data_IF_672301226074
#
_entry.id   IF_672301226074
#
_cell.length_a   1.000
_cell.length_b   1.000
_cell.length_c   1.000
_cell.angle_alpha   90.00
_cell.angle_beta   90.00
_cell.angle_gamma   90.00
#
_symmetry.space_group_name_H-M   'P 1'
#
loop_
_entity.id
_entity.type
_entity.pdbx_description
1 polymer ?
#
# COMPACT_ATOMS: atom_id res chain seq x y z
N UNK A 1 1.60 -8.66 -12.28
CA UNK A 1 0.54 -7.59 -12.30
C UNK A 1 1.30 -6.33 -11.25
N UNK A 2 1.42 -5.01 -11.05
CA UNK A 2 2.00 -4.25 -10.46
C UNK A 2 2.14 -4.50 -9.07
N UNK A 3 0.66 -4.38 -8.61
CA UNK A 3 0.12 -5.38 -7.34
C UNK A 3 0.64 -6.38 -7.05
N UNK A 4 1.13 -7.80 -8.01
CA UNK A 4 1.70 -8.69 -7.15
C UNK A 4 3.61 -8.32 -7.00
N UNK A 5 3.97 -7.44 -7.65
CA UNK A 5 5.26 -6.91 -7.87
C UNK A 5 5.52 -6.14 -6.04
N UNK A 6 4.16 -5.44 -5.98
CA UNK A 6 4.56 -4.42 -4.92
C UNK A 6 4.09 -5.13 -3.45
N UNK A 7 3.46 -6.17 -3.13
CA UNK A 7 2.77 -6.87 -2.03
C UNK A 7 4.44 -7.31 -1.52
N UNK A 8 5.09 -8.57 -2.52
CA UNK A 8 6.29 -8.49 -1.63
C UNK A 8 7.43 -7.60 -1.32
N UNK A 9 7.10 -6.26 -1.86
CA UNK A 9 8.49 -5.24 -1.04
C UNK A 9 7.53 -4.54 -0.34
N UNK A 10 6.22 -4.00 -0.06
CA UNK A 10 5.49 -4.04 1.46
C UNK A 10 5.79 -4.62 2.26
N UNK A 11 5.75 -6.25 2.17
CA UNK A 11 6.27 -7.00 2.97
C UNK A 11 7.43 -7.28 3.52
N UNK A 12 8.32 -7.09 2.59
CA UNK A 12 10.07 -6.85 3.12
C UNK A 12 10.20 -5.73 3.85
N UNK A 13 9.30 -4.84 3.26
CA UNK A 13 9.75 -3.20 3.96
C UNK A 13 9.04 -3.50 5.51
N UNK A 14 8.34 -4.22 5.89
CA UNK A 14 7.29 -4.86 7.08
C UNK A 14 8.60 -4.99 8.27
N UNK A 15 8.92 -5.86 7.22
CA UNK A 15 9.94 -6.62 8.03
C UNK A 15 11.30 -5.53 8.81
N UNK A 16 11.68 -4.74 7.60
CA UNK A 16 12.65 -4.00 7.81
C UNK A 16 12.22 -3.32 8.86
N UNK A 17 11.15 -2.74 9.51
CA UNK A 17 10.71 -1.90 10.61
C UNK A 17 10.67 -2.91 11.85
N UNK A 18 10.13 -4.09 11.19
CA UNK A 18 10.33 -5.39 12.88
C UNK A 18 11.67 -5.29 12.93
N UNK A 19 12.48 -5.49 12.12
CA UNK A 19 13.90 -5.52 12.54
C UNK A 19 14.35 -4.25 13.49
N UNK A 20 14.05 -3.18 12.95
CA UNK A 20 14.33 -2.07 13.24
C UNK A 20 14.05 -1.77 15.02
N UNK A 21 12.23 -2.06 14.86
CA UNK A 21 12.09 -2.40 16.72
C UNK A 21 12.85 -3.67 17.73
N UNK A 22 13.18 -4.64 17.28
CA UNK A 22 14.04 -5.07 17.64
C UNK A 22 15.27 -5.13 18.21
N UNK A 23 15.72 -3.60 17.30
CA UNK A 23 17.63 -3.79 17.39
C UNK A 23 17.74 -2.56 18.54
N UNK A 24 18.47 -3.18 19.61
CA UNK A 24 18.47 -2.33 20.66
C UNK A 24 18.67 -1.10 20.97
N UNK A 25 19.26 -0.75 20.65
CA UNK A 25 19.96 0.95 20.23
C UNK A 25 18.44 1.50 19.70
N UNK A 26 18.13 1.61 18.54
CA UNK A 26 16.78 2.30 17.95
C UNK A 26 15.10 2.09 18.99
N UNK A 27 15.24 0.74 19.35
CA UNK A 27 14.13 0.68 20.18
C UNK A 27 14.09 1.74 21.50
N UNK A 28 14.51 2.44 21.40
CA UNK A 28 14.92 3.44 22.62
C UNK A 28 14.71 4.86 22.76
N UNK A 29 14.31 5.18 20.54
CA UNK A 29 13.57 6.12 20.08
C UNK A 29 12.66 5.58 19.93
N UNK A 30 11.57 6.79 20.78
CA UNK A 30 9.92 6.69 20.90
C UNK A 30 9.07 7.14 19.52
N UNK A 31 10.11 8.01 19.34
CA UNK A 31 9.80 8.80 17.56
C UNK A 31 9.57 7.36 16.96
N UNK A 32 10.75 6.94 16.71
CA UNK A 32 10.73 5.60 15.34
C UNK A 32 10.18 5.24 15.45
N UNK A 33 9.63 4.18 16.91
CA UNK A 33 8.51 2.97 17.52
C UNK A 33 7.35 3.69 16.55
N UNK A 34 7.20 5.10 16.92
CA UNK A 34 5.66 5.58 17.10
C UNK A 34 5.34 5.50 15.34
N UNK A 35 6.32 5.92 14.63
CA UNK A 35 6.27 5.83 13.26
C UNK A 35 6.36 4.79 12.50
N UNK A 36 6.80 3.71 12.77
CA UNK A 36 7.06 2.25 12.56
C UNK A 36 5.51 1.37 12.95
N UNK A 37 5.07 1.72 14.05
CA UNK A 37 3.72 1.32 14.54
C UNK A 37 2.82 2.14 13.48
N UNK A 38 2.91 3.23 13.17
CA UNK A 38 1.75 4.33 12.23
C UNK A 38 1.85 3.54 10.42
N UNK A 39 3.20 3.30 10.25
CA UNK A 39 3.69 2.89 8.91
C UNK A 39 3.22 1.36 8.42
N UNK A 40 3.45 0.70 9.64
CA UNK A 40 2.60 -0.67 9.58
C UNK A 40 1.33 -0.97 9.32
N UNK A 41 0.70 0.14 10.62
CA UNK A 41 -0.67 -0.09 10.14
C UNK A 41 -1.57 0.43 8.80
N UNK A 42 -0.97 1.64 8.53
CA UNK A 42 -1.07 2.20 7.29
C UNK A 42 -0.89 1.44 6.13
N UNK A 43 0.24 1.11 5.59
CA UNK A 43 0.68 -0.10 4.39
C UNK A 43 -0.28 -1.61 4.57
N UNK A 44 -0.48 -1.74 5.70
CA UNK A 44 -1.97 -3.16 6.05
C UNK A 44 -2.77 -2.40 5.77
N UNK A 45 -3.55 -1.65 5.86
CA UNK A 45 -4.37 -1.42 5.50
C UNK A 45 -5.07 -0.72 3.71
N UNK A 46 -4.24 -0.38 3.67
CA UNK A 46 -4.32 -0.22 1.97
C UNK A 46 -3.70 -1.04 1.39
N UNK A 47 -2.96 -2.12 1.98
CA UNK A 47 -2.76 -3.71 0.89
C UNK A 47 -4.01 -4.04 0.95
N UNK A 48 -4.30 -4.33 2.55
CA UNK A 48 -5.85 -5.14 2.58
C UNK A 48 -7.29 -4.56 1.35
N UNK A 49 -7.15 -3.04 1.36
CA UNK A 49 -8.12 -2.28 0.84
C UNK A 49 -8.03 -2.51 -0.56
N UNK A 50 -6.74 -2.37 -1.14
CA UNK A 50 -6.19 -2.82 -2.68
C UNK A 50 -6.40 -3.90 -2.92
N UNK A 51 -6.18 -4.83 -2.10
CA UNK A 51 -6.63 -6.25 -2.76
C UNK A 51 -8.16 -7.04 -2.74
N UNK A 52 -8.80 -6.07 -1.68
CA UNK A 52 -10.01 -6.75 -1.81
C UNK A 52 -10.93 -5.81 -2.99
N UNK A 53 -9.96 -4.67 -3.46
CA UNK A 53 -10.77 -3.74 -4.73
C UNK A 53 -10.25 -4.89 -5.89
N UNK A 54 -9.57 -5.41 -6.08
CA UNK A 54 -8.57 -6.08 -6.86
C UNK A 54 -9.96 -7.12 -7.51
N UNK A 55 -9.96 -8.21 -6.34
CA UNK A 55 -11.00 -9.07 -6.16
C UNK A 55 -12.18 -9.05 -6.59
N UNK A 56 -12.97 -7.80 -5.83
CA UNK A 56 -13.70 -7.72 -6.51
C UNK A 56 -14.48 -7.62 -7.35
N UNK A 57 -13.30 -6.70 -8.37
CA UNK A 57 -13.45 -6.69 -9.78
C UNK A 57 -12.99 -7.46 -10.61
N UNK A 58 -12.33 -8.63 -10.48
CA UNK A 58 -12.47 -9.90 -10.79
C UNK A 58 -13.67 -10.97 -10.55
N UNK A 59 -14.03 -10.42 -9.51
CA UNK A 59 -15.70 -11.69 -9.37
C UNK A 59 -16.44 -11.09 -10.14
N UNK A 60 -16.62 -10.05 -10.00
CA UNK A 60 -17.59 -8.99 -11.02
C UNK A 60 -17.48 -9.02 -12.61
N UNK A 61 -16.06 -9.14 -13.11
CA UNK A 61 -15.92 -9.07 -14.35
C UNK A 61 -16.38 -10.87 -14.64
N UNK A 62 -15.93 -11.66 -14.29
CA UNK A 62 -16.44 -13.53 -14.17
C UNK A 62 -18.06 -13.34 -14.26
N UNK A 63 -18.35 -12.88 -13.32
CA UNK A 63 -19.79 -13.49 -13.60
C UNK A 63 -20.44 -11.87 -14.59
N UNK A 64 -19.86 -11.01 -14.80
CA UNK A 64 -20.25 -10.27 -16.20
C UNK A 64 -20.03 -11.16 -17.80
N UNK A 65 -18.77 -11.87 -17.49
CA UNK A 65 -18.42 -13.06 -18.77
C UNK A 65 -19.67 -14.11 -19.26
N UNK A 66 -20.11 -14.59 -17.68
CA UNK A 66 -20.85 -15.99 -17.64
C UNK A 66 -22.50 -15.48 -17.75
N UNK A 67 -22.63 -14.05 -17.43
CA UNK A 67 -23.80 -13.50 -17.52
C UNK A 67 -23.86 -12.30 -18.54
N UNK A 68 -23.66 -12.60 -19.19
CA UNK A 68 -23.60 -11.36 -20.33
C UNK A 68 -24.43 -9.84 -20.72
N UNK A 69 -25.00 -9.28 -20.10
CA UNK A 69 -26.28 -8.46 -20.23
C UNK A 69 -25.82 -7.02 -19.96
N UNK A 70 -26.63 -6.08 -19.96
CA UNK A 70 -26.63 -4.31 -20.25
C UNK A 70 -26.36 -4.70 -18.13
N UNK A 71 -27.06 -5.26 -17.59
CA UNK A 71 -26.84 -4.75 -16.16
C UNK A 71 -25.37 -5.28 -15.56
N UNK A 72 -25.05 -6.09 -16.01
CA UNK A 72 -23.43 -6.72 -15.39
C UNK A 72 -22.50 -5.67 -15.84
N UNK A 73 -22.26 -5.48 -17.34
CA UNK A 73 -21.66 -4.27 -18.12
C UNK A 73 -21.41 -3.26 -17.18
N UNK A 74 -22.79 -2.43 -16.72
CA UNK A 74 -22.74 -1.43 -16.28
C UNK A 74 -22.81 -1.46 -15.08
N UNK A 75 -22.83 -2.78 -14.08
CA UNK A 75 -21.92 -2.87 -12.43
C UNK A 75 -20.61 -2.48 -12.74
N UNK A 76 -19.96 -3.60 -13.46
CA UNK A 76 -18.25 -3.63 -13.81
C UNK A 76 -17.95 -2.20 -14.30
N UNK A 77 -19.01 -1.39 -15.22
CA UNK A 77 -18.42 0.13 -15.70
C UNK A 77 -18.31 1.21 -14.63
N UNK A 78 -19.11 0.88 -13.43
CA UNK A 78 -19.32 1.61 -12.41
C UNK A 78 -18.65 1.40 -11.51
N UNK A 79 -17.86 0.07 -11.27
CA UNK A 79 -16.82 0.18 -10.46
C UNK A 79 -15.27 0.34 -11.06
N UNK A 80 -14.83 0.34 -12.55
CA UNK A 80 -14.06 1.21 -12.69
C UNK A 80 -14.05 2.50 -12.95
N UNK A 81 -15.09 3.45 -12.93
CA UNK A 81 -15.12 4.53 -13.26
C UNK A 81 -15.26 5.25 -11.78
N UNK A 82 -15.88 4.57 -10.87
CA UNK A 82 -15.08 4.91 -9.61
C UNK A 82 -14.08 5.03 -8.95
N UNK A 83 -13.75 3.56 -9.06
CA UNK A 83 -12.26 3.46 -8.32
C UNK A 83 -10.56 3.74 -8.67
N UNK A 84 -10.62 3.10 -10.46
CA UNK A 84 -9.67 3.50 -11.06
C UNK A 84 -8.42 4.68 -10.91
N UNK A 85 -9.07 5.99 -10.80
CA UNK A 85 -8.04 6.76 -10.17
C UNK A 85 -7.36 6.68 -8.77
N UNK A 86 -8.03 6.41 -7.75
CA UNK A 86 -7.35 6.03 -6.74
C UNK A 86 -6.78 4.84 -6.54
N UNK A 87 -6.94 4.02 -6.92
CA UNK A 87 -6.27 2.50 -6.89
C UNK A 87 -4.88 2.51 -7.74
N UNK A 88 -5.11 3.47 -9.02
CA UNK A 88 -3.74 4.09 -9.54
C UNK A 88 -3.03 4.91 -8.80
N UNK A 89 -3.38 6.04 -8.14
CA UNK A 89 -2.66 6.94 -7.54
C UNK A 89 -2.17 5.69 -5.86
N UNK A 90 -2.80 4.93 -5.19
CA UNK A 90 -2.28 4.43 -4.40
C UNK A 90 -1.31 3.48 -4.95
N UNK A 91 -1.56 2.35 -6.02
CA UNK A 91 -0.27 1.89 -6.61
C UNK A 91 1.47 2.95 -6.87
N UNK A 92 0.94 3.77 -7.51
CA UNK A 92 1.84 4.86 -8.33
C UNK A 92 2.51 5.29 -6.89
N UNK A 93 2.06 5.66 -6.05
CA UNK A 93 2.16 6.23 -4.96
C UNK A 93 3.29 5.53 -4.27
N UNK A 94 2.85 4.25 -3.65
CA UNK A 94 3.76 3.00 -3.48
C UNK A 94 4.84 2.49 -3.85
N UNK A 95 4.72 2.09 -4.76
CA UNK A 95 5.64 1.74 -6.23
C UNK A 95 7.24 3.02 -6.36
N UNK A 96 6.29 4.57 -6.15
CA UNK A 96 7.05 5.67 -6.13
C UNK A 96 8.40 5.19 -4.52
N UNK A 97 7.44 5.08 -3.53
CA UNK A 97 8.12 4.65 -2.48
C UNK A 97 8.90 3.70 -2.04
N UNK A 98 8.69 2.75 -2.89
CA UNK A 98 9.55 1.12 -2.75
C UNK A 98 10.53 1.81 -3.16
N UNK A 99 10.53 2.07 -4.54
CA UNK A 99 11.52 2.51 -5.64
C UNK A 99 12.70 3.78 -4.81
N UNK A 100 12.16 4.52 -4.17
CA UNK A 100 13.43 5.31 -3.61
C UNK A 100 13.57 4.66 -2.07
N UNK A 101 13.26 3.66 -1.84
CA UNK A 101 13.57 3.27 -0.60
C UNK A 101 15.02 2.24 -1.10
N UNK A 102 14.92 1.22 -2.15
CA UNK A 102 15.87 0.22 -2.93
C UNK A 102 17.02 1.41 -3.19
N UNK A 103 16.69 2.60 -4.09
CA UNK A 103 17.22 3.66 -4.59
C UNK A 103 18.74 4.67 -3.23
N UNK A 104 17.40 4.35 -2.32
CA UNK A 104 18.62 5.52 -1.39
C UNK A 104 19.59 4.74 -0.15
N UNK A 105 18.38 3.63 0.17
CA UNK A 105 19.12 2.66 1.51
C UNK A 105 19.16 1.41 0.83
N UNK A 106 18.79 1.13 -0.05
CA UNK A 106 19.07 -0.39 -0.55
C UNK A 106 18.50 -1.62 0.79
N UNK A 107 17.85 -2.48 -0.15
CA UNK A 107 17.33 -3.60 0.39
C UNK A 107 18.28 -4.65 1.34
N UNK A 108 19.39 -4.73 1.11
CA UNK A 108 20.35 -5.43 1.41
C UNK A 108 21.38 -4.38 2.52
N UNK A 109 21.04 -3.27 2.90
CA UNK A 109 21.78 -2.46 3.73
C UNK A 109 21.49 -3.09 4.93
N UNK A 110 22.34 -2.86 6.08
CA UNK A 110 21.69 -3.44 7.13
C UNK A 110 22.30 -1.97 8.17
N UNK A 111 22.73 -1.02 7.99
CA UNK A 111 22.43 0.23 8.99
C UNK A 111 21.25 0.32 8.88
N UNK A 112 21.30 0.31 10.73
CA UNK A 112 20.32 0.85 11.45
C UNK A 112 19.35 2.45 11.56
N UNK A 113 20.52 3.17 11.41
CA UNK A 113 20.97 4.29 11.34
C UNK A 113 19.86 5.25 10.10
N UNK A 114 20.81 4.15 8.92
CA UNK A 114 20.22 4.97 7.71
C UNK A 114 18.62 4.91 7.59
N UNK A 115 18.23 3.11 7.61
CA UNK A 115 16.80 2.65 7.59
C UNK A 115 16.27 3.97 8.34
N UNK A 116 16.29 4.15 9.86
CA UNK A 116 15.39 4.48 10.81
C UNK A 116 15.07 5.78 10.05
N UNK A 117 16.34 6.58 9.49
CA UNK A 117 16.83 7.86 9.24
C UNK A 117 15.47 8.28 7.84
N UNK A 118 15.66 7.43 7.06
CA UNK A 118 14.52 7.29 6.07
C UNK A 118 13.22 6.88 6.32
N UNK A 119 13.38 5.67 7.80
CA UNK A 119 11.34 5.93 7.32
C UNK A 119 11.25 7.02 8.26
N UNK A 120 11.77 7.89 9.06
CA UNK A 120 11.07 9.24 9.80
C UNK A 120 10.68 10.02 8.98
N UNK A 121 11.61 10.39 7.98
CA UNK A 121 10.92 11.40 7.12
C UNK A 121 11.13 11.53 6.01
N UNK A 122 11.14 10.10 5.25
CA UNK A 122 10.28 10.20 3.74
C UNK A 122 9.65 9.52 3.51
N UNK A 123 9.57 8.45 4.16
CA UNK A 123 8.33 7.44 4.49
C UNK A 123 7.28 7.50 5.24
N UNK A 124 6.83 8.03 6.25
CA UNK A 124 6.13 8.54 7.13
C UNK A 124 5.43 9.70 6.07
N UNK A 125 6.16 10.68 5.57
CA UNK A 125 5.08 11.98 4.81
C UNK A 125 4.69 11.18 3.26
N UNK A 126 5.32 10.09 2.65
CA UNK A 126 5.07 9.72 2.07
C UNK A 126 3.43 8.85 2.21
N UNK A 127 3.41 7.63 2.96
CA UNK A 127 2.01 6.78 3.35
C UNK A 127 1.41 7.92 3.55
N UNK A 128 1.15 9.10 4.45
CA UNK A 128 0.56 9.99 4.81
C UNK A 128 -0.80 10.07 3.47
N UNK A 129 0.51 10.83 2.30
CA UNK A 129 -0.64 11.39 1.19
C UNK A 129 -0.68 9.95 0.34
N UNK A 130 -0.60 8.64 0.80
CA UNK A 130 -1.29 8.05 -0.32
C UNK A 130 -2.35 7.63 0.57
N UNK A 131 -2.41 7.45 2.20
CA UNK A 131 -3.28 7.27 3.13
C UNK A 131 -4.80 8.59 2.45
N UNK A 132 -4.51 9.56 2.34
CA UNK A 132 -5.30 10.82 1.75
C UNK A 132 -5.94 10.47 0.71
N UNK A 133 -5.23 9.73 -0.48
CA UNK A 133 -6.09 9.68 -1.72
C UNK A 133 -6.89 7.48 -1.64
N UNK A 134 -6.19 7.07 -0.67
CA UNK A 134 -7.07 6.02 -0.25
C UNK A 134 -8.50 6.36 0.32
N UNK A 135 -8.21 7.47 1.13
CA UNK A 135 -9.61 7.77 2.40
C UNK A 135 -10.44 8.39 1.69
N UNK A 136 -10.14 9.07 0.23
CA UNK A 136 -11.07 9.71 -0.90
C UNK A 136 -11.42 8.87 -1.82
N UNK A 137 -11.36 7.69 -1.91
CA UNK A 137 -12.03 6.45 -2.48
C UNK A 137 -13.40 6.14 -1.98
N UNK A 138 -14.23 5.88 -2.77
CA UNK A 138 -15.44 5.56 -2.60
C UNK A 138 -15.36 3.98 -2.17
N UNK A 139 -16.89 3.94 -0.85
CA UNK A 139 -16.61 2.76 -0.31
C UNK A 139 -16.64 1.42 -0.51
N UNK A 140 -16.20 0.05 -0.56
CA UNK A 140 -16.46 -1.22 -1.08
C UNK A 140 -17.56 -1.55 -0.87
N UNK A 141 -18.58 -1.02 0.07
CA UNK A 141 -19.75 -1.45 0.15
C UNK A 141 -20.72 -0.79 -0.31
N UNK A 142 -19.72 0.38 -1.19
CA UNK A 142 -20.98 1.29 -2.90
C UNK A 142 -20.76 -0.28 -3.55
N UNK A 143 -20.15 -1.00 -3.80
CA UNK A 143 -19.65 -2.16 -5.17
C UNK A 143 -20.91 -3.09 -5.42
#
# INVERSE_FOLDING_TARGET
>A
NCLDDLIPKIGRFIEVMDDLEGNFHMRRDPILMNVCGFLRERLNDVTASLTGRFESFDRHSKDMWNNLNGESFRRVRKMIESHHTTVGGVLCGLSLKMDAWEREVGWKNDSPIKRSEFIATQMRSGINRIQEIEDSAPAISDL
#
